data_IF_896575147939
#
_entry.id   IF_896575147939
#
_cell.length_a   1.000
_cell.length_b   1.000
_cell.length_c   1.000
_cell.angle_alpha   90.00
_cell.angle_beta   90.00
_cell.angle_gamma   90.00
#
_symmetry.space_group_name_H-M   'P 1'
#
loop_
_entity.id
_entity.type
_entity.pdbx_description
1 polymer ?
#
# COMPACT_ATOMS: atom_id res chain seq x y z
N UNK A 1 17.00 -22.35 -12.76
CA UNK A 1 17.34 -21.14 -12.59
C UNK A 1 17.05 -20.58 -11.26
N UNK A 2 18.14 -20.35 -10.34
CA UNK A 2 17.62 -19.88 -8.52
C UNK A 2 16.77 -18.64 -8.87
N UNK A 3 15.84 -18.58 -7.47
CA UNK A 3 15.13 -17.87 -7.53
C UNK A 3 15.87 -16.70 -7.22
N UNK A 4 15.45 -15.49 -7.42
CA UNK A 4 16.19 -14.12 -7.20
C UNK A 4 16.46 -14.05 -5.65
N UNK A 5 17.63 -13.41 -5.46
CA UNK A 5 17.63 -13.08 -3.95
C UNK A 5 17.25 -11.69 -4.08
N UNK A 6 16.48 -11.35 -3.03
CA UNK A 6 15.29 -10.23 -3.01
C UNK A 6 15.55 -9.48 -1.12
N UNK A 7 16.09 -8.18 -1.21
CA UNK A 7 16.23 -7.16 -0.35
C UNK A 7 15.11 -5.77 -0.65
N UNK A 8 13.79 -6.01 0.59
CA UNK A 8 13.21 -4.59 0.67
C UNK A 8 13.89 -3.79 1.73
N UNK A 9 13.95 -2.93 1.49
CA UNK A 9 14.73 -1.37 1.78
C UNK A 9 13.67 -0.53 2.35
N UNK A 10 13.13 -0.31 3.41
CA UNK A 10 12.41 0.34 4.26
C UNK A 10 11.97 1.21 5.67
N UNK A 11 11.82 2.02 5.80
CA UNK A 11 11.48 2.45 7.36
C UNK A 11 10.26 1.05 8.02
N UNK A 12 10.98 1.44 9.57
CA UNK A 12 10.52 0.74 10.75
C UNK A 12 8.84 1.09 10.69
N UNK A 13 8.40 1.02 9.49
CA UNK A 13 6.65 1.09 9.60
C UNK A 13 6.06 0.57 8.38
N UNK A 14 4.66 0.25 7.99
CA UNK A 14 4.00 -0.34 6.90
C UNK A 14 4.68 0.83 6.16
N UNK A 15 3.89 1.96 5.81
CA UNK A 15 4.20 2.72 4.73
C UNK A 15 3.72 2.10 3.39
N UNK A 16 4.59 2.85 2.23
CA UNK A 16 4.81 2.17 0.98
C UNK A 16 5.57 1.02 0.68
N UNK A 17 5.98 0.14 1.62
CA UNK A 17 6.72 -1.18 1.52
C UNK A 17 5.43 -1.58 2.06
N UNK A 18 4.63 -1.58 2.30
CA UNK A 18 3.79 -2.69 3.11
C UNK A 18 3.13 -3.82 2.46
N UNK A 19 2.76 -2.94 0.92
CA UNK A 19 1.93 -3.88 -0.05
C UNK A 19 2.93 -5.14 -0.54
N UNK A 20 4.24 -4.88 -1.21
CA UNK A 20 5.61 -5.39 -1.44
C UNK A 20 5.72 -6.35 -0.23
N UNK A 21 5.52 -6.12 1.24
CA UNK A 21 6.06 -7.09 1.97
C UNK A 21 4.96 -8.32 2.01
N UNK A 22 3.78 -7.50 1.99
CA UNK A 22 2.59 -8.80 2.39
C UNK A 22 2.67 -9.73 0.92
N UNK A 23 2.77 -8.97 -0.60
CA UNK A 23 3.08 -10.15 -1.52
C UNK A 23 3.69 -10.92 -1.59
N UNK A 24 5.30 -10.67 -0.63
CA UNK A 24 6.22 -11.37 -0.55
C UNK A 24 5.92 -12.62 0.35
N UNK A 25 5.24 -11.65 1.93
CA UNK A 25 4.70 -12.97 2.81
C UNK A 25 3.92 -14.15 2.22
N UNK A 26 2.54 -13.33 1.57
CA UNK A 26 2.02 -14.14 1.61
C UNK A 26 1.46 -15.26 0.67
N UNK A 27 3.19 -15.51 -0.49
CA UNK A 27 3.30 -16.53 -1.04
C UNK A 27 4.72 -17.30 -0.75
N UNK A 28 5.21 -16.78 0.34
CA UNK A 28 6.53 -17.52 1.09
C UNK A 28 7.39 -17.27 0.14
N UNK A 29 7.56 -16.15 0.02
CA UNK A 29 8.55 -15.62 -0.84
C UNK A 29 9.92 -15.03 -0.28
N UNK A 30 11.06 -15.74 0.05
CA UNK A 30 12.07 -15.62 0.91
C UNK A 30 12.96 -14.26 0.83
N UNK A 31 12.51 -13.28 1.50
CA UNK A 31 13.11 -11.95 1.37
C UNK A 31 14.13 -11.41 2.82
N UNK A 32 15.07 -10.79 2.62
CA UNK A 32 15.49 -9.37 3.73
C UNK A 32 14.96 -8.06 4.08
N UNK A 33 14.31 -8.21 5.02
CA UNK A 33 13.34 -6.52 5.25
C UNK A 33 14.50 -5.69 6.05
N UNK A 34 14.98 -5.01 5.29
CA UNK A 34 16.21 -4.31 5.78
C UNK A 34 15.28 -2.81 6.70
N UNK A 35 15.48 -2.72 7.79
CA UNK A 35 14.32 -1.23 8.25
C UNK A 35 15.39 -0.37 8.42
N UNK A 36 15.19 0.81 8.12
CA UNK A 36 15.88 1.63 8.76
C UNK A 36 15.51 2.49 9.68
N UNK A 37 16.39 3.38 10.32
CA UNK A 37 16.11 4.47 11.44
C UNK A 37 16.32 5.91 9.84
N UNK A 38 15.71 7.04 10.66
CA UNK A 38 15.76 8.19 9.55
C UNK A 38 17.21 8.37 9.59
N UNK A 39 17.79 8.74 10.99
CA UNK A 39 19.42 8.47 10.30
C UNK A 39 20.19 8.18 9.56
N UNK A 40 19.87 6.66 9.32
CA UNK A 40 20.63 5.71 8.87
C UNK A 40 19.94 5.90 7.29
N UNK A 41 18.66 6.51 7.14
CA UNK A 41 18.05 7.30 5.86
C UNK A 41 18.81 8.25 5.39
N UNK A 42 18.99 9.34 5.92
CA UNK A 42 20.01 10.46 5.72
C UNK A 42 21.13 10.44 5.30
N UNK A 43 21.96 9.48 5.98
CA UNK A 43 23.08 8.73 5.80
C UNK A 43 23.18 8.05 3.91
N UNK A 44 22.03 6.98 3.64
CA UNK A 44 21.92 6.44 2.79
C UNK A 44 21.56 6.91 1.08
N UNK A 45 20.60 8.17 1.63
CA UNK A 45 20.19 8.84 1.07
C UNK A 45 21.03 9.51 -0.64
N UNK A 46 22.08 9.56 -0.49
CA UNK A 46 22.67 9.90 -1.76
C UNK A 46 22.65 8.97 -2.33
N UNK A 47 22.83 7.72 -2.06
CA UNK A 47 23.44 6.41 -2.91
C UNK A 47 21.90 6.15 -3.35
N UNK A 48 20.69 6.22 -2.87
CA UNK A 48 19.29 5.28 -3.57
C UNK A 48 19.38 6.05 -4.67
N UNK A 49 18.12 5.14 -5.76
CA UNK A 49 17.46 5.70 -6.96
C UNK A 49 16.75 6.79 -6.70
N UNK A 50 16.82 7.92 -7.35
CA UNK A 50 16.07 8.99 -6.61
C UNK A 50 16.01 9.44 -5.26
N UNK A 51 16.66 9.01 -4.56
CA UNK A 51 16.75 9.43 -3.42
C UNK A 51 16.06 9.49 -2.61
N UNK A 52 15.28 8.40 -2.55
CA UNK A 52 13.81 7.95 -2.06
C UNK A 52 13.93 6.29 -1.19
N UNK A 53 12.65 5.92 -0.55
CA UNK A 53 12.41 4.48 -0.34
C UNK A 53 11.24 4.27 -0.01
N UNK A 54 10.58 3.34 -0.80
CA UNK A 54 11.06 2.21 -0.19
C UNK A 54 12.03 1.98 -1.80
N UNK A 55 13.26 1.11 -1.85
CA UNK A 55 13.93 0.15 -2.83
C UNK A 55 14.07 -0.91 -2.83
N UNK A 56 14.15 -2.16 -3.74
CA UNK A 56 14.07 -3.55 -3.69
C UNK A 56 15.22 -3.85 -4.44
N UNK A 57 16.11 -4.62 -3.78
CA UNK A 57 17.31 -4.82 -4.47
C UNK A 57 16.84 -6.33 -5.08
N UNK A 58 17.16 -6.86 -6.20
CA UNK A 58 17.20 -7.82 -6.77
C UNK A 58 18.76 -8.35 -7.59
N UNK A 59 18.97 -9.45 -7.08
CA UNK A 59 20.53 -10.00 -7.60
C UNK A 59 21.57 -8.79 -7.05
N UNK A 60 21.39 -8.36 -6.32
CA UNK A 60 22.42 -7.53 -6.57
C UNK A 60 22.34 -5.24 -7.12
N UNK A 61 21.16 -5.79 -7.67
CA UNK A 61 20.63 -4.45 -8.21
C UNK A 61 19.69 -3.61 -8.17
N UNK A 62 19.62 -1.96 -7.74
CA UNK A 62 18.69 -1.60 -6.39
C UNK A 62 17.92 -0.41 -7.19
N UNK A 63 16.80 -1.26 -7.00
CA UNK A 63 15.28 -0.63 -7.92
C UNK A 63 14.48 0.44 -6.85
N UNK A 64 13.70 1.54 -7.01
CA UNK A 64 12.69 2.28 -6.78
C UNK A 64 11.80 2.25 -7.61
N UNK A 65 10.54 2.77 -6.64
CA UNK A 65 8.96 3.12 -6.82
C UNK A 65 8.48 2.00 -6.36
N UNK A 66 7.40 2.06 -5.25
CA UNK A 66 6.38 1.33 -4.84
C UNK A 66 5.72 0.27 -5.37
N UNK A 67 5.12 0.53 -6.06
CA UNK A 67 4.03 0.03 -7.21
C UNK A 67 4.73 -0.57 -8.39
N UNK A 68 6.07 -0.27 -8.59
CA UNK A 68 6.93 -0.36 -9.65
C UNK A 68 7.46 -2.07 -8.79
N UNK A 69 7.62 -2.26 -8.08
CA UNK A 69 8.23 -3.38 -6.95
C UNK A 69 7.17 -4.23 -6.57
N UNK A 70 6.36 -4.03 -6.48
CA UNK A 70 4.84 -4.58 -5.83
C UNK A 70 4.55 -5.29 -7.48
N UNK A 71 4.52 -4.85 -8.52
CA UNK A 71 3.74 -5.39 -9.76
C UNK A 71 5.27 -6.01 -10.35
N UNK A 72 6.04 -6.09 -9.89
CA UNK A 72 6.96 -7.35 -10.19
C UNK A 72 6.95 -8.54 -9.15
N UNK A 73 6.74 -8.22 -8.18
CA UNK A 73 6.25 -9.76 -6.74
C UNK A 73 5.05 -9.57 -7.57
N UNK A 74 3.80 -8.99 -7.51
CA UNK A 74 2.79 -9.63 -8.40
C UNK A 74 2.70 -10.54 -9.38
N UNK A 75 4.09 -10.24 -10.58
CA UNK A 75 3.58 -11.43 -11.74
C UNK A 75 4.48 -12.80 -11.37
N UNK A 76 5.59 -12.76 -10.09
CA UNK A 76 6.64 -13.79 -9.71
C UNK A 76 5.16 -14.80 -8.79
N UNK A 77 4.60 -13.97 -8.07
CA UNK A 77 3.30 -14.61 -7.04
C UNK A 77 2.02 -14.79 -7.78
N UNK A 78 1.56 -14.49 -8.98
CA UNK A 78 -0.28 -14.48 -9.43
C UNK A 78 -0.84 -13.38 -9.01
N UNK A 79 -0.16 -12.31 -7.97
CA UNK A 79 -1.07 -11.04 -7.84
C UNK A 79 -1.60 -10.07 -8.98
N UNK A 80 -0.66 -10.09 -9.98
CA UNK A 80 -1.15 -9.24 -10.79
C UNK A 80 -1.84 -9.89 -11.82
N UNK A 81 -2.57 -9.73 -12.64
CA UNK A 81 -3.40 -10.44 -13.87
C UNK A 81 -2.53 -10.29 -15.26
N UNK A 82 -1.78 -10.71 -15.38
CA UNK A 82 -0.90 -10.77 -16.52
C UNK A 82 -1.57 -11.47 -18.07
N UNK A 83 -2.34 -12.18 -17.48
CA UNK A 83 -3.53 -12.30 -18.77
C UNK A 83 -4.65 -11.72 -19.18
N UNK A 84 -5.00 -10.96 -18.17
CA UNK A 84 -6.05 -9.87 -18.56
C UNK A 84 -5.57 -8.64 -18.50
N UNK A 85 -5.63 -8.01 -19.72
CA UNK A 85 -5.33 -6.46 -19.69
C UNK A 85 -6.27 -5.64 -18.94
N UNK A 86 -7.28 -5.62 -19.16
CA UNK A 86 -8.26 -4.89 -18.00
C UNK A 86 -8.42 -5.33 -16.84
N UNK A 87 -7.91 -6.40 -16.54
CA UNK A 87 -8.05 -6.61 -15.29
C UNK A 87 -6.78 -6.18 -14.58
N UNK A 88 -5.77 -6.16 -15.28
CA UNK A 88 -4.16 -5.27 -15.22
C UNK A 88 -3.99 -4.09 -14.99
N UNK A 89 -5.17 -3.30 -15.74
CA UNK A 89 -5.41 -1.88 -15.66
C UNK A 89 -6.12 -1.67 -14.58
N UNK A 90 -7.20 -2.06 -14.15
CA UNK A 90 -8.04 -1.87 -12.78
C UNK A 90 -7.15 -2.08 -11.81
N UNK A 91 -6.32 -2.79 -11.54
CA UNK A 91 -5.09 -3.11 -10.23
C UNK A 91 -4.49 -2.01 -10.52
N UNK A 92 -3.51 -1.09 -11.60
CA UNK A 92 -2.80 -0.10 -11.76
C UNK A 92 -3.92 1.07 -11.43
N UNK A 93 -4.95 1.48 -11.73
CA UNK A 93 -5.84 2.14 -11.65
C UNK A 93 -5.92 2.36 -10.12
N UNK A 94 -6.09 1.56 -9.43
CA UNK A 94 -6.37 1.58 -8.23
C UNK A 94 -4.80 2.19 -7.15
N UNK A 95 -3.90 1.20 -7.69
CA UNK A 95 -2.61 1.23 -7.33
C UNK A 95 -2.01 3.30 -7.49
N UNK A 96 -2.60 3.53 -8.50
CA UNK A 96 -2.21 4.95 -8.73
C UNK A 96 -3.36 5.70 -7.74
N UNK A 97 -4.47 5.28 -7.95
CA UNK A 97 -5.25 6.50 -6.80
C UNK A 97 -4.72 6.49 -5.51
N UNK A 98 -4.58 5.02 -4.96
CA UNK A 98 -3.49 5.62 -3.78
C UNK A 98 -2.21 6.13 -3.76
N UNK A 99 -1.31 6.46 -4.66
CA UNK A 99 -0.73 7.23 -4.87
C UNK A 99 -1.06 9.24 -4.65
N UNK A 100 -1.95 9.14 -5.09
CA UNK A 100 -3.15 10.62 -5.31
C UNK A 100 -3.68 10.66 -3.55
N UNK A 101 -4.05 9.89 -3.25
CA UNK A 101 -4.05 9.71 -1.64
C UNK A 101 -2.80 9.98 -0.91
N UNK A 102 -2.11 9.35 -1.37
CA UNK A 102 -0.54 9.58 0.03
C UNK A 102 0.06 11.06 -0.32
N UNK A 103 -0.13 10.94 -1.82
CA UNK A 103 0.43 12.62 -2.15
C UNK A 103 -0.68 13.80 -1.36
N UNK A 104 -1.69 13.77 -0.74
CA UNK A 104 -2.50 14.53 -0.07
C UNK A 104 -2.17 14.08 0.96
N UNK A 105 -1.37 13.34 1.61
CA UNK A 105 -1.23 13.14 3.28
C UNK A 105 -0.13 13.60 3.09
N UNK A 106 0.71 14.01 2.14
CA UNK A 106 2.03 14.55 2.75
C UNK A 106 2.23 15.39 3.35
N UNK A 107 1.70 16.54 3.22
CA UNK A 107 1.51 17.78 4.09
C UNK A 107 1.20 17.52 5.23
N UNK A 108 0.31 17.00 5.71
CA UNK A 108 0.31 16.79 7.38
C UNK A 108 0.98 15.54 7.76
N UNK A 109 1.61 14.77 7.16
CA UNK A 109 2.95 13.83 7.68
C UNK A 109 4.40 14.58 8.03
N UNK A 110 4.32 15.81 7.13
CA UNK A 110 5.16 16.64 7.90
C UNK A 110 5.31 17.57 7.82
N UNK A 111 3.74 18.42 8.80
CA UNK A 111 3.93 19.15 9.74
C UNK A 111 3.84 18.88 11.15
N UNK A 112 4.57 19.43 12.04
CA UNK A 112 5.44 19.87 13.05
C UNK A 112 4.76 20.84 14.33
N UNK A 113 4.08 21.96 13.47
CA UNK A 113 3.49 22.61 14.30
C UNK A 113 1.92 22.43 14.31
N UNK A 114 1.78 22.44 15.43
CA UNK A 114 0.24 21.70 15.93
C UNK A 114 -1.14 21.92 15.30
N UNK A 115 -1.26 23.57 15.62
CA UNK A 115 -2.24 23.96 15.03
C UNK A 115 -2.33 23.81 13.36
N UNK A 116 -1.05 23.91 12.82
CA UNK A 116 -1.38 24.59 11.18
C UNK A 116 -1.84 22.54 10.98
N UNK A 117 -0.94 21.61 11.50
CA UNK A 117 -1.25 19.93 11.14
C UNK A 117 -2.70 19.92 11.37
N UNK A 118 -3.33 20.57 12.43
CA UNK A 118 -4.97 20.11 12.43
C UNK A 118 -5.57 21.10 11.31
N UNK A 119 -5.41 22.42 10.95
CA UNK A 119 -5.98 22.73 10.16
C UNK A 119 -5.92 21.94 8.99
N UNK A 120 -4.84 21.41 8.39
CA UNK A 120 -4.22 20.52 7.06
C UNK A 120 -5.52 19.38 7.49
N UNK A 121 -5.44 18.77 8.56
CA UNK A 121 -6.14 17.70 8.84
C UNK A 121 -7.90 18.01 8.64
N UNK A 122 -8.22 18.78 8.96
CA UNK A 122 -9.48 19.34 8.58
C UNK A 122 -10.08 19.61 7.38
N UNK A 123 -9.14 20.15 6.54
CA UNK A 123 -9.25 20.52 5.09
C UNK A 123 -8.97 18.99 4.38
N UNK A 124 -8.37 18.14 4.70
CA UNK A 124 -8.20 16.60 3.96
C UNK A 124 -9.49 15.88 4.33
N UNK A 125 -10.19 15.99 5.81
CA UNK A 125 -11.29 15.28 5.97
C UNK A 125 -12.49 16.06 5.69
N UNK A 126 -12.32 17.14 5.54
CA UNK A 126 -14.00 18.13 4.84
C UNK A 126 -13.95 17.69 3.26
N UNK A 127 -13.01 17.44 2.60
CA UNK A 127 -13.79 17.48 1.10
C UNK A 127 -12.30 16.25 0.88
N UNK A 128 -11.01 16.88 0.61
CA UNK A 128 -9.97 16.01 -0.07
C UNK A 128 -10.02 14.47 0.05
N UNK A 129 -10.00 14.05 0.94
CA UNK A 129 -10.09 12.06 1.48
C UNK A 129 -11.23 11.65 1.26
N UNK A 130 -12.35 12.27 1.62
CA UNK A 130 -13.74 11.73 1.31
C UNK A 130 -14.08 11.70 -0.13
N UNK A 131 -13.56 13.07 -0.87
CA UNK A 131 -13.78 12.69 -2.53
C UNK A 131 -13.05 11.57 -3.13
N UNK A 132 -11.58 11.65 -2.86
CA UNK A 132 -11.01 10.38 -3.42
C UNK A 132 -11.31 9.18 -3.23
N UNK A 133 -11.45 9.24 -1.68
CA UNK A 133 -12.28 7.76 -1.12
C UNK A 133 -13.50 7.52 -1.86
N UNK A 134 -14.68 8.49 -2.19
CA UNK A 134 -15.40 8.33 -3.16
C UNK A 134 -15.05 7.65 -4.58
N UNK A 135 -14.48 8.66 -5.35
CA UNK A 135 -13.91 7.90 -6.91
C UNK A 135 -13.22 6.45 -6.90
N UNK A 136 -12.73 6.57 -5.87
CA UNK A 136 -11.86 5.08 -5.19
C UNK A 136 -13.11 3.76 -5.56
N UNK A 137 -14.12 4.22 -4.54
CA UNK A 137 -14.76 3.49 -3.66
C UNK A 137 -16.19 3.16 -5.44
N UNK A 138 -16.65 4.00 -6.59
CA UNK A 138 -17.15 4.22 -6.98
C UNK A 138 -16.05 3.03 -7.97
N UNK A 139 -15.23 3.21 -8.42
CA UNK A 139 -14.00 1.99 -9.23
C UNK A 139 -14.29 0.92 -9.01
N UNK A 140 -14.32 0.63 -7.65
CA UNK A 140 -15.03 -0.72 -7.02
C UNK A 140 -16.23 -1.35 -7.61
N UNK A 141 -16.65 -0.52 -7.58
CA UNK A 141 -18.76 -0.93 -7.77
C UNK A 141 -18.64 -0.97 -9.36
N UNK A 142 -18.02 0.08 -10.44
CA UNK A 142 -18.18 -0.10 -11.42
C UNK A 142 -17.48 -1.37 -12.17
N UNK A 143 -16.54 -1.99 -11.13
CA UNK A 143 -15.84 -3.34 -12.07
C UNK A 143 -16.96 -4.41 -12.27
N UNK A 144 -17.74 -4.68 -11.40
CA UNK A 144 -18.77 -5.51 -11.67
C UNK A 144 -18.36 -6.93 -11.76
N UNK A 145 -17.24 -7.07 -11.37
CA UNK A 145 -16.79 -8.53 -10.72
C UNK A 145 -17.44 -9.17 -9.85
N UNK A 146 -18.15 -10.61 -9.97
CA UNK A 146 -18.12 -11.72 -8.91
C UNK A 146 -16.99 -12.46 -8.13
N UNK A 147 -16.79 -12.11 -7.14
CA UNK A 147 -16.11 -13.01 -6.40
C UNK A 147 -15.83 -11.06 -5.12
N UNK A 148 -14.76 -12.15 -3.86
CA UNK A 148 -14.63 -11.03 -2.74
C UNK A 148 -13.82 -9.79 -3.05
N UNK A 149 -13.08 -9.72 -4.54
CA UNK A 149 -12.06 -8.53 -4.61
C UNK A 149 -12.01 -8.24 -6.15
N UNK A 150 -11.31 -7.12 -6.59
CA UNK A 150 -11.45 -6.51 -7.33
C UNK A 150 -12.19 -6.99 -8.59
N UNK A 151 -10.66 -8.18 -8.70
CA UNK A 151 -10.56 -8.82 -10.27
C UNK A 151 -11.32 -10.31 -10.39
N UNK A 152 -12.23 -10.23 -9.29
CA UNK A 152 -13.16 -11.05 -8.90
C UNK A 152 -12.78 -12.11 -8.01
N UNK A 153 -12.63 -13.72 -8.23
CA UNK A 153 -11.76 -14.56 -7.56
C UNK A 153 -10.27 -14.52 -6.73
N UNK A 154 -9.89 -13.98 -7.84
CA UNK A 154 -8.12 -13.65 -7.82
C UNK A 154 -7.86 -12.21 -6.95
N UNK A 155 -7.29 -13.13 -5.52
CA UNK A 155 -6.29 -12.03 -5.12
C UNK A 155 -5.40 -11.04 -5.86
N UNK A 156 -5.36 -9.46 -6.02
CA UNK A 156 -4.67 -9.12 -6.54
C UNK A 156 -3.60 -7.81 -5.60
N UNK A 157 -2.65 -7.42 -5.94
CA UNK A 157 -2.15 -5.82 -5.18
C UNK A 157 -3.05 -5.05 -5.21
N UNK A 158 -4.31 -4.40 -5.88
CA UNK A 158 -5.01 -3.65 -5.30
C UNK A 158 -5.60 -3.86 -4.36
N UNK A 159 -6.26 -5.39 -3.93
CA UNK A 159 -7.10 -5.88 -2.94
C UNK A 159 -6.43 -5.30 -1.59
N UNK A 160 -4.78 -5.93 -1.51
CA UNK A 160 -3.91 -5.71 -0.84
C UNK A 160 -3.44 -3.87 -0.41
N UNK A 161 -3.36 -3.44 -1.35
CA UNK A 161 -3.53 -1.57 -1.32
C UNK A 161 -4.83 -1.11 -0.53
N UNK A 162 -5.93 -1.37 -0.74
CA UNK A 162 -6.83 -0.78 -0.10
C UNK A 162 -7.32 -1.70 1.09
N UNK A 163 -6.58 -2.66 1.76
CA UNK A 163 -6.76 -3.00 2.68
C UNK A 163 -5.51 -2.47 3.48
N UNK A 164 -4.36 -1.93 3.20
CA UNK A 164 -3.31 -1.23 3.88
C UNK A 164 -3.65 0.06 4.15
N UNK A 165 -4.29 0.37 3.21
CA UNK A 165 -5.02 2.18 3.54
C UNK A 165 -6.17 2.10 4.07
N UNK A 166 -6.88 1.34 4.30
CA UNK A 166 -7.70 1.11 5.60
C UNK A 166 -7.65 0.97 6.68
N UNK A 167 -6.21 0.10 6.94
CA UNK A 167 -5.45 -0.24 8.09
C UNK A 167 -4.91 0.71 8.48
N UNK A 168 -4.35 2.08 7.79
CA UNK A 168 -3.46 3.04 8.44
C UNK A 168 -4.88 4.22 8.69
N UNK A 169 -5.93 4.35 8.27
CA UNK A 169 -6.99 5.07 8.63
C UNK A 169 -7.40 5.12 10.09
N UNK A 170 -7.54 3.65 10.04
CA UNK A 170 -8.38 2.88 11.22
C UNK A 170 -7.16 2.80 12.06
N UNK A 171 -5.80 3.16 12.27
CA UNK A 171 -5.07 2.70 13.27
C UNK A 171 -5.15 3.86 14.34
N UNK A 172 -5.58 5.18 13.94
CA UNK A 172 -5.42 5.93 14.87
C UNK A 172 -4.15 6.64 14.72
N UNK A 173 -2.91 6.15 14.18
CA UNK A 173 -2.06 7.14 14.43
C UNK A 173 -1.97 8.12 13.31
N UNK A 174 -3.07 8.53 12.25
CA UNK A 174 -3.30 9.72 11.94
C UNK A 174 -4.24 10.08 12.85
N UNK A 175 -3.41 11.20 14.21
CA UNK A 175 -4.10 11.44 15.35
C UNK A 175 -5.51 12.30 14.94
N UNK A 176 -5.14 13.18 13.56
CA UNK A 176 -6.54 14.11 13.85
C UNK A 176 -7.00 13.92 12.51
N UNK A 177 -7.38 12.85 11.88
CA UNK A 177 -7.97 12.15 10.52
C UNK A 177 -8.83 10.96 11.58
N UNK A 178 -10.35 11.22 11.36
CA UNK A 178 -10.89 10.28 11.68
C UNK A 178 -10.94 9.13 11.04
N UNK A 179 -10.66 7.87 12.25
CA UNK A 179 -10.40 6.25 12.10
C UNK A 179 -11.85 6.33 11.51
N UNK A 180 -12.76 6.52 11.52
CA UNK A 180 -14.13 6.24 10.63
C UNK A 180 -14.48 7.09 9.01
N UNK A 181 -13.15 7.27 9.13
CA UNK A 181 -13.53 8.19 7.49
C UNK A 181 -13.69 6.94 6.74
N UNK A 182 -13.28 5.79 6.15
CA UNK A 182 -13.60 4.67 5.38
C UNK A 182 -15.32 4.04 5.94
N UNK A 183 -15.71 4.21 7.02
CA UNK A 183 -16.84 3.32 7.11
C UNK A 183 -17.67 3.50 5.87
N UNK A 184 -18.14 4.59 5.14
CA UNK A 184 -19.25 4.22 4.19
C UNK A 184 -18.75 4.10 2.75
N UNK A 185 -17.88 3.59 2.43
CA UNK A 185 -17.01 2.56 1.63
C UNK A 185 -17.33 0.97 1.26
N UNK A 186 -19.09 0.53 1.48
CA UNK A 186 -19.07 -1.08 1.39
C UNK A 186 -18.08 -1.73 0.59
N UNK A 187 -17.76 -1.38 -0.33
CA UNK A 187 -17.10 -2.35 -1.21
C UNK A 187 -15.98 -2.12 -1.15
N UNK A 188 -15.42 -1.08 -0.95
CA UNK A 188 -14.01 -0.82 -0.23
C UNK A 188 -13.51 -2.11 1.40
N UNK A 189 -14.59 -1.93 1.83
CA UNK A 189 -14.73 -2.41 3.34
C UNK A 189 -14.48 -4.21 2.79
N UNK A 190 -15.81 -4.21 2.18
CA UNK A 190 -15.73 -5.85 1.94
C UNK A 190 -14.56 -6.27 1.24
N UNK A 191 -13.70 -5.84 0.28
CA UNK A 191 -12.30 -6.30 0.17
C UNK A 191 -11.60 -5.79 1.02
N UNK A 192 -11.30 -4.96 1.87
CA UNK A 192 -10.27 -4.69 3.11
C UNK A 192 -10.73 -6.47 3.84
N UNK A 193 -11.96 -6.68 4.22
CA UNK A 193 -12.23 -7.73 5.21
C UNK A 193 -11.56 -8.50 4.68
N UNK A 194 -12.32 -9.22 3.29
CA UNK A 194 -11.58 -10.50 2.69
C UNK A 194 -10.52 -10.79 2.91
N UNK A 195 -9.11 -9.47 2.86
CA UNK A 195 -7.55 -9.51 2.57
C UNK A 195 -7.70 -9.60 4.01
N UNK A 196 -8.14 -9.15 4.92
CA UNK A 196 -7.73 -9.27 6.55
C UNK A 196 -8.13 -10.49 7.53
N UNK A 197 -8.92 -11.37 6.68
CA UNK A 197 -9.73 -12.66 6.67
C UNK A 197 -7.98 -13.55 6.49
N UNK A 198 -7.87 -13.34 5.81
CA UNK A 198 -6.54 -14.40 5.03
C UNK A 198 -5.79 -14.79 6.61
N UNK A 199 -5.40 -16.43 6.75
CA UNK A 199 -4.74 -16.59 7.52
C UNK A 199 -3.08 -16.16 7.72
N UNK A 200 -2.42 -15.62 6.29
CA UNK A 200 -1.31 -15.17 6.37
C UNK A 200 -0.96 -13.35 6.51
N UNK A 201 -1.84 -12.90 6.46
CA UNK A 201 -2.58 -11.07 7.09
C UNK A 201 -2.12 -11.51 8.08
N UNK A 202 -3.17 -12.43 8.59
CA UNK A 202 -3.19 -12.51 10.16
C UNK A 202 -1.71 -12.61 10.90
N UNK A 203 -1.27 -13.88 10.48
CA UNK A 203 -0.03 -14.27 10.85
C UNK A 203 1.09 -13.00 10.75
N UNK A 204 1.30 -12.34 9.58
CA UNK A 204 2.01 -11.36 9.37
C UNK A 204 1.95 -9.87 10.39
N UNK A 205 0.79 -9.45 10.82
CA UNK A 205 0.70 -8.36 11.93
C UNK A 205 0.37 -8.93 13.41
N UNK A 206 0.70 -10.32 13.69
CA UNK A 206 1.10 -11.17 15.30
C UNK A 206 2.56 -10.66 15.20
N UNK A 207 3.06 -10.71 14.08
CA UNK A 207 4.56 -10.74 14.22
C UNK A 207 5.28 -9.71 13.70
N UNK A 208 4.70 -8.71 13.26
CA UNK A 208 5.12 -7.38 12.90
C UNK A 208 3.78 -6.58 13.83
N UNK A 209 3.66 -6.42 14.71
CA UNK A 209 2.61 -5.80 15.50
C UNK A 209 3.01 -3.78 14.89
#
# INVERSE_FOLDING_TARGET
MSPPTLKLTYFDTPGRAEVTRLALFLHDIPFEDERLSDEAFLVRKPSLPFKQLPTLTINGEVFAQSHGMARYIGVLTGLYPTSNPLGAYRVDEILAASDDITAKLYPYYFEFDAEKKLAIAKELTADSLPTLFACVEARLVAATAKGPFLVGEMLSLADIELFVVRMIVQSGELVDIPTTLCDRYPRWNAIADAVAALPKIQAWYQTHP
#
